data_IF_465357440219
#
_entry.id   IF_465357440219
#
_cell.length_a   1.000
_cell.length_b   1.000
_cell.length_c   1.000
_cell.angle_alpha   90.00
_cell.angle_beta   90.00
_cell.angle_gamma   90.00
#
_symmetry.space_group_name_H-M   'P 1'
#
loop_
_entity.id
_entity.type
_entity.pdbx_description
1 polymer ?
#
# COMPACT_ATOMS: atom_id res chain seq x y z
N UNK A 1 13.03 22.32 -14.00
CA UNK A 1 13.96 22.13 -12.74
C UNK A 1 13.21 21.28 -12.11
N UNK A 2 14.10 20.12 -11.23
CA UNK A 2 13.45 19.40 -10.69
C UNK A 2 13.12 20.29 -9.33
N UNK A 3 11.97 19.63 -8.68
CA UNK A 3 12.08 20.05 -7.09
C UNK A 3 13.23 19.28 -5.86
N UNK A 4 12.90 20.77 -5.08
CA UNK A 4 14.19 20.41 -4.02
C UNK A 4 14.18 19.16 -3.27
N UNK A 5 13.08 18.63 -2.78
CA UNK A 5 12.31 17.52 -2.82
C UNK A 5 13.23 15.72 -3.20
N UNK A 6 12.64 16.42 -4.80
CA UNK A 6 13.29 15.24 -5.71
C UNK A 6 14.77 14.98 -5.75
N UNK A 7 15.35 15.93 -5.81
CA UNK A 7 17.10 15.82 -5.60
C UNK A 7 17.33 15.68 -4.04
N UNK A 8 16.66 15.98 -2.94
CA UNK A 8 16.98 15.55 -1.47
C UNK A 8 16.47 13.94 -1.29
N UNK A 9 15.55 13.58 -2.28
CA UNK A 9 15.30 12.14 -1.78
C UNK A 9 15.81 11.29 -2.77
N UNK A 10 16.83 11.53 -3.28
CA UNK A 10 17.77 10.81 -4.33
C UNK A 10 18.93 11.19 -3.41
N UNK A 11 19.09 11.78 -3.22
CA UNK A 11 20.78 12.11 -2.60
C UNK A 11 20.58 10.99 -1.27
N UNK A 12 19.20 10.73 -0.36
CA UNK A 12 19.14 9.95 0.71
C UNK A 12 19.04 8.36 0.00
N UNK A 13 18.61 7.81 -1.15
CA UNK A 13 18.29 7.15 -1.38
C UNK A 13 20.06 6.45 -1.89
N UNK A 14 20.73 7.26 -2.50
CA UNK A 14 21.62 6.72 -2.75
C UNK A 14 23.13 6.76 -1.87
N UNK A 15 22.77 7.31 -0.89
CA UNK A 15 23.91 7.43 0.77
C UNK A 15 22.89 6.68 1.45
N UNK A 16 21.97 6.08 2.07
CA UNK A 16 21.24 5.61 2.47
C UNK A 16 22.19 5.11 3.77
N UNK A 17 23.34 4.76 3.51
CA UNK A 17 23.94 3.46 4.49
C UNK A 17 24.94 4.51 4.80
N UNK A 18 25.32 6.03 4.67
CA UNK A 18 25.99 6.27 5.44
C UNK A 18 25.19 7.01 6.69
N UNK A 19 24.09 7.61 5.61
CA UNK A 19 23.14 8.47 6.71
C UNK A 19 22.61 7.54 8.06
N UNK A 20 22.07 6.22 7.93
CA UNK A 20 21.85 5.44 8.90
C UNK A 20 22.93 5.39 10.01
N UNK A 21 24.41 5.50 9.67
CA UNK A 21 25.53 5.70 10.25
C UNK A 21 25.07 6.94 11.97
N UNK A 22 25.34 7.42 11.30
CA UNK A 22 24.50 8.99 12.47
C UNK A 22 23.32 8.67 12.96
N UNK A 23 24.09 9.07 14.35
CA UNK A 23 23.22 8.84 15.23
C UNK A 23 21.67 9.95 15.54
N UNK A 24 21.14 10.11 14.10
CA UNK A 24 19.76 10.31 14.14
C UNK A 24 18.83 9.52 13.91
N UNK A 25 17.69 10.67 14.75
CA UNK A 25 16.46 9.64 14.81
C UNK A 25 15.68 9.90 13.81
N UNK A 26 15.39 8.93 12.73
CA UNK A 26 14.78 9.45 11.38
C UNK A 26 12.84 9.15 11.61
N UNK A 27 12.61 8.74 12.61
CA UNK A 27 11.02 9.01 13.03
C UNK A 27 10.24 9.94 12.39
N UNK A 28 11.09 11.35 12.92
CA UNK A 28 10.35 12.49 12.09
C UNK A 28 10.29 12.54 10.96
N UNK A 29 10.72 11.54 9.71
CA UNK A 29 9.91 11.52 8.56
C UNK A 29 8.57 11.62 8.41
N UNK A 30 7.75 12.50 7.59
CA UNK A 30 6.74 12.23 7.08
C UNK A 30 6.31 11.23 6.16
N UNK A 31 5.00 10.57 6.59
CA UNK A 31 3.95 9.24 5.77
C UNK A 31 4.44 9.50 4.53
N UNK A 32 4.53 10.68 3.80
CA UNK A 32 4.24 10.75 2.24
C UNK A 32 5.35 10.76 1.59
N UNK A 33 6.72 11.75 2.37
CA UNK A 33 8.17 11.42 2.14
C UNK A 33 8.73 10.09 2.06
N UNK A 34 8.23 9.39 3.20
CA UNK A 34 8.85 7.88 3.41
C UNK A 34 8.21 7.17 2.28
N UNK A 35 6.99 7.28 1.63
CA UNK A 35 6.16 6.64 0.38
C UNK A 35 7.19 6.77 -0.69
N UNK A 36 7.20 8.40 -0.78
CA UNK A 36 7.93 8.78 -2.17
C UNK A 36 9.58 8.09 -2.05
N UNK A 37 10.32 8.22 -0.49
CA UNK A 37 11.50 7.16 -0.79
C UNK A 37 11.22 5.91 -1.13
N UNK A 38 9.95 5.32 -0.42
CA UNK A 38 10.07 3.66 -0.90
C UNK A 38 9.93 3.53 -2.50
N UNK A 39 9.38 4.49 -3.22
CA UNK A 39 9.23 4.09 -4.37
C UNK A 39 10.12 4.30 -5.32
N UNK A 40 11.74 5.26 -4.52
CA UNK A 40 12.79 5.00 -5.23
C UNK A 40 13.52 3.95 -5.16
N UNK A 41 13.36 3.03 -3.86
CA UNK A 41 14.07 1.60 -3.64
C UNK A 41 13.66 0.56 -4.60
N UNK A 42 14.59 -0.10 -5.45
CA UNK A 42 14.35 -2.10 -5.35
C UNK A 42 14.62 -2.91 -4.59
N UNK A 43 13.75 -3.26 -4.98
CA UNK A 43 14.00 -5.06 -3.74
C UNK A 43 15.71 -5.66 -3.89
N UNK A 44 15.98 -5.11 -4.82
CA UNK A 44 17.63 -5.64 -5.07
C UNK A 44 18.54 -3.80 -3.76
N UNK A 45 17.74 -3.01 -4.39
CA UNK A 45 18.69 -1.84 -3.40
C UNK A 45 18.59 -2.30 -1.60
N UNK A 46 17.19 -2.51 -1.56
CA UNK A 46 16.82 -2.60 -0.40
C UNK A 46 17.42 -3.75 0.67
N UNK A 47 18.19 -4.56 -0.43
CA UNK A 47 18.63 -6.07 0.30
C UNK A 47 20.07 -5.35 0.58
N UNK A 48 20.85 -4.53 0.14
CA UNK A 48 22.15 -4.23 0.09
C UNK A 48 22.33 -2.76 1.05
N UNK A 49 20.88 -2.20 2.13
CA UNK A 49 20.79 -1.28 3.00
C UNK A 49 21.16 -1.93 4.30
N UNK A 50 22.12 -1.58 5.16
CA UNK A 50 22.57 -2.29 6.38
C UNK A 50 22.13 -1.12 7.56
N UNK A 51 20.97 -1.36 8.03
CA UNK A 51 20.39 -1.20 9.34
C UNK A 51 19.83 -1.88 10.26
N UNK A 52 20.79 -2.42 11.51
CA UNK A 52 21.21 -3.30 12.06
C UNK A 52 19.95 -2.89 13.17
N UNK A 53 19.92 -1.35 13.10
CA UNK A 53 18.67 -0.96 14.37
C UNK A 53 17.74 -0.74 13.65
N UNK A 54 17.20 -1.00 12.35
CA UNK A 54 15.75 -1.01 12.35
C UNK A 54 15.24 0.93 11.92
N UNK A 55 15.85 1.62 11.98
CA UNK A 55 16.12 2.97 12.26
C UNK A 55 14.48 4.01 10.44
N UNK A 56 14.50 2.93 9.45
CA UNK A 56 14.08 3.59 8.54
C UNK A 56 13.66 2.52 7.77
N UNK A 57 14.19 0.86 7.51
CA UNK A 57 14.17 -0.41 6.96
C UNK A 57 12.81 -0.82 6.84
N UNK A 58 12.17 -0.88 7.94
CA UNK A 58 10.95 -1.56 8.27
C UNK A 58 10.22 -0.54 7.63
N UNK A 59 9.59 0.85 7.75
CA UNK A 59 9.27 1.58 7.13
C UNK A 59 9.20 1.67 5.84
N UNK A 60 10.54 1.53 5.29
CA UNK A 60 10.57 1.40 3.77
C UNK A 60 10.10 0.21 2.95
N UNK A 61 10.25 -1.21 3.76
CA UNK A 61 9.57 -1.87 3.07
C UNK A 61 8.09 -2.34 3.47
N UNK A 62 7.31 -1.35 4.38
CA UNK A 62 5.93 -1.69 4.76
C UNK A 62 5.40 -0.80 3.41
N UNK A 63 6.17 0.42 3.23
CA UNK A 63 5.84 1.37 2.75
C UNK A 63 5.50 1.00 1.25
N UNK A 64 6.92 -0.01 0.83
CA UNK A 64 7.35 -0.60 -0.68
C UNK A 64 6.32 -1.75 -0.56
N UNK A 65 5.61 -2.75 0.16
CA UNK A 65 5.11 -3.61 0.48
C UNK A 65 3.62 -3.40 -0.24
N UNK A 66 3.56 -2.26 0.63
CA UNK A 66 1.83 -1.53 0.25
C UNK A 66 1.54 -1.24 -1.28
N UNK A 67 2.81 -0.53 -1.50
CA UNK A 67 2.93 0.25 -2.99
C UNK A 67 2.54 -1.11 -4.04
N UNK A 68 3.02 -2.32 -3.93
CA UNK A 68 3.00 -3.59 -4.62
C UNK A 68 1.42 -3.99 -4.64
N UNK A 69 0.90 -3.81 -3.64
CA UNK A 69 -0.26 -4.67 -2.90
C UNK A 69 -1.58 -3.65 -3.90
N UNK A 70 -1.37 -2.60 -3.59
CA UNK A 70 -2.14 -1.44 -3.94
C UNK A 70 -2.58 -1.02 -5.28
N UNK A 71 -3.43 -1.87 -6.52
CA UNK A 71 -3.59 -1.45 -8.17
C UNK A 71 -3.96 0.61 -8.15
N UNK A 72 -2.19 0.83 -8.81
CA UNK A 72 -2.50 1.92 -8.69
C UNK A 72 -3.10 2.55 -10.50
N UNK A 73 -4.52 2.64 -9.53
CA UNK A 73 -5.47 3.51 -11.19
C UNK A 73 -5.28 4.94 -11.56
N UNK A 74 -4.22 4.76 -12.89
CA UNK A 74 -4.21 5.59 -13.06
C UNK A 74 -5.06 6.73 -13.30
N UNK A 75 -6.22 7.64 -12.67
CA UNK A 75 -6.76 8.22 -13.08
C UNK A 75 -6.39 9.67 -13.70
N UNK A 76 -6.25 9.34 -15.24
CA UNK A 76 -6.39 10.66 -15.91
C UNK A 76 -7.66 10.26 -17.05
N UNK A 77 -8.79 10.56 -16.45
CA UNK A 77 -9.84 10.63 -17.20
C UNK A 77 -9.98 12.21 -17.30
N UNK A 78 -10.10 13.56 -18.20
CA UNK A 78 -10.95 14.57 -17.93
C UNK A 78 -12.51 14.22 -17.78
N UNK A 79 -12.96 14.76 -16.76
CA UNK A 79 -14.63 14.49 -16.90
C UNK A 79 -15.51 15.28 -18.09
N UNK A 80 -16.43 14.89 -18.36
CA UNK A 80 -17.34 15.70 -19.77
C UNK A 80 -17.97 16.06 -18.86
N UNK A 81 -18.12 17.22 -19.64
CA UNK A 81 -19.48 18.05 -19.23
C UNK A 81 -21.11 17.84 -19.00
N UNK A 82 -21.71 17.85 -17.90
CA UNK A 82 -23.19 17.56 -17.82
C UNK A 82 -23.53 18.42 -17.02
N UNK A 83 -24.39 19.37 -17.83
CA UNK A 83 -25.49 20.58 -17.66
C UNK A 83 -26.28 20.73 -16.36
N UNK A 84 -26.84 21.51 -15.94
CA UNK A 84 -27.10 22.02 -14.71
C UNK A 84 -28.92 21.17 -14.93
N UNK A 85 -28.76 20.74 -13.59
CA UNK A 85 -30.44 20.90 -13.12
C UNK A 85 -30.76 21.17 -11.37
N UNK A 86 -31.07 22.31 -10.99
CA UNK A 86 -31.17 22.42 -9.87
C UNK A 86 -32.40 22.05 -9.38
N UNK A 87 -32.64 21.24 -8.58
CA UNK A 87 -33.31 21.22 -6.78
C UNK A 87 -33.28 20.66 -5.12
N UNK A 88 -32.83 21.02 -4.45
CA UNK A 88 -32.22 20.90 -3.22
C UNK A 88 -33.56 19.78 -2.56
N UNK A 89 -33.06 18.94 -1.78
CA UNK A 89 -33.59 18.60 -0.44
C UNK A 89 -32.71 17.39 0.01
N UNK A 90 -31.82 17.84 1.95
CA UNK A 90 -31.35 17.21 2.67
C UNK A 90 -31.06 15.94 2.64
N UNK A 91 -29.81 15.84 2.68
CA UNK A 91 -29.10 15.22 3.98
C UNK A 91 -27.75 15.35 3.62
N UNK A 92 -27.12 15.09 5.51
CA UNK A 92 -25.86 15.47 5.44
C UNK A 92 -24.87 14.19 4.62
N UNK A 93 -24.53 14.95 3.67
CA UNK A 93 -23.46 13.24 2.93
C UNK A 93 -22.30 14.41 3.71
N UNK A 94 -21.78 13.13 4.83
CA UNK A 94 -20.15 13.03 5.24
C UNK A 94 -19.84 12.43 3.82
N UNK A 95 -18.52 13.22 3.57
CA UNK A 95 -17.65 12.20 2.22
C UNK A 95 -18.03 10.83 2.37
N UNK A 96 -17.79 10.11 1.33
CA UNK A 96 -17.81 8.80 1.19
C UNK A 96 -16.45 8.57 1.91
N UNK A 97 -15.74 8.01 2.80
CA UNK A 97 -14.52 7.63 3.49
C UNK A 97 -14.20 6.91 2.34
N UNK A 98 -13.37 7.30 1.80
CA UNK A 98 -12.18 6.41 1.11
C UNK A 98 -11.48 5.31 2.00
N UNK A 99 -12.26 4.36 1.91
CA UNK A 99 -11.69 2.91 2.78
C UNK A 99 -10.69 2.32 3.06
N UNK A 100 -9.61 3.06 3.84
CA UNK A 100 -7.98 2.65 3.94
C UNK A 100 -8.19 1.19 4.20
N UNK A 101 -8.72 -0.10 3.37
CA UNK A 101 -8.66 -0.69 3.00
C UNK A 101 -7.00 -1.75 3.54
N UNK A 102 -7.25 -2.24 4.00
CA UNK A 102 -5.54 -3.20 4.24
C UNK A 102 -5.32 -3.94 3.44
N UNK A 103 -4.20 -3.73 2.32
CA UNK A 103 -4.17 -4.45 1.36
C UNK A 103 -3.83 -5.69 1.67
N UNK A 104 -3.31 -5.98 2.52
CA UNK A 104 -3.36 -7.44 2.97
C UNK A 104 -4.38 -8.13 3.82
N UNK A 105 -4.54 -9.27 4.03
CA UNK A 105 -5.90 -9.95 4.90
C UNK A 105 -5.01 -10.79 5.73
N UNK A 106 -5.29 -11.99 6.70
CA UNK A 106 -5.10 -12.89 7.60
C UNK A 106 -6.12 -13.89 7.72
N UNK A 107 -6.00 -14.97 6.99
CA UNK A 107 -6.95 -15.84 7.43
C UNK A 107 -6.71 -15.99 8.90
N UNK A 108 -7.88 -16.37 9.25
CA UNK A 108 -8.40 -16.54 10.88
C UNK A 108 -8.26 -18.17 11.13
N UNK A 109 -8.26 -19.23 10.27
CA UNK A 109 -8.29 -20.45 10.12
C UNK A 109 -6.82 -21.20 10.11
N UNK A 110 -6.30 -20.61 9.24
CA UNK A 110 -5.03 -20.66 8.83
C UNK A 110 -3.65 -20.14 9.18
N UNK A 111 -3.94 -18.78 9.27
CA UNK A 111 -3.10 -18.03 9.46
C UNK A 111 -2.31 -17.48 8.62
N UNK A 112 -2.77 -17.56 6.98
CA UNK A 112 -1.99 -17.18 6.18
C UNK A 112 -2.25 -15.76 5.68
N UNK A 113 -1.73 -15.54 5.24
CA UNK A 113 -1.43 -13.93 5.12
C UNK A 113 -1.34 -13.65 3.56
N UNK A 114 -2.35 -12.69 3.04
CA UNK A 114 -2.65 -12.74 1.39
C UNK A 114 -2.85 -11.63 0.98
N UNK A 115 -2.71 -10.84 -0.23
CA UNK A 115 -3.43 -9.76 -0.90
C UNK A 115 -4.86 -9.71 -1.19
N UNK A 116 -5.56 -9.10 -0.19
CA UNK A 116 -6.79 -8.63 -0.23
C UNK A 116 -7.28 -8.95 -2.07
N UNK A 117 -6.80 -8.20 -3.45
CA UNK A 117 -6.82 -8.75 -4.52
C UNK A 117 -6.64 -10.07 -4.99
N UNK A 118 -6.16 -10.96 -4.22
CA UNK A 118 -6.20 -11.99 -4.52
C UNK A 118 -7.26 -13.09 -3.73
N UNK A 119 -7.44 -12.45 -2.87
CA UNK A 119 -8.69 -13.91 -2.09
C UNK A 119 -9.23 -14.31 -2.82
N UNK A 120 -10.03 -13.72 -4.29
CA UNK A 120 -11.49 -14.85 -4.76
C UNK A 120 -10.31 -15.89 -5.42
N UNK A 121 -9.04 -16.12 -5.35
CA UNK A 121 -8.64 -17.04 -6.29
C UNK A 121 -7.41 -17.93 -5.10
N UNK A 122 -7.56 -17.80 -3.73
CA UNK A 122 -6.93 -18.83 -2.86
C UNK A 122 -8.17 -19.43 -2.31
N UNK A 123 -7.29 -20.77 -2.26
CA UNK A 123 -8.28 -21.60 -1.57
C UNK A 123 -7.71 -22.14 0.02
N UNK A 124 -8.41 -22.22 0.70
CA UNK A 124 -7.96 -22.26 2.32
C UNK A 124 -8.21 -23.98 2.46
N UNK A 125 -6.81 -24.71 3.45
CA UNK A 125 -6.95 -25.89 3.34
C UNK A 125 -7.83 -25.91 4.97
N UNK A 126 -7.93 -25.29 5.39
CA UNK A 126 -8.44 -25.36 6.57
C UNK A 126 -10.18 -24.90 6.95
N UNK A 127 -10.33 -24.31 5.94
CA UNK A 127 -11.94 -23.94 5.66
C UNK A 127 -12.64 -25.38 5.14
N UNK A 128 -13.86 -24.88 5.80
CA UNK A 128 -15.18 -25.85 5.66
C UNK A 128 -15.62 -25.81 4.20
N UNK A 129 -15.42 -27.05 3.41
CA UNK A 129 -16.19 -26.86 2.24
C UNK A 129 -17.38 -26.44 1.68
N UNK A 130 -17.48 -25.72 0.59
CA UNK A 130 -18.87 -25.99 0.38
C UNK A 130 -19.37 -26.06 -1.07
N UNK A 131 -20.37 -26.35 -1.46
CA UNK A 131 -20.64 -26.30 -2.97
C UNK A 131 -20.87 -25.12 -3.39
N UNK A 132 -20.94 -24.70 -4.34
CA UNK A 132 -21.25 -23.26 -4.70
C UNK A 132 -22.48 -23.85 -5.61
N UNK A 133 -23.34 -22.40 -6.06
CA UNK A 133 -24.61 -22.69 -7.32
C UNK A 133 -24.17 -23.67 -8.43
N UNK A 134 -23.23 -23.37 -8.94
CA UNK A 134 -22.72 -24.42 -10.19
C UNK A 134 -22.10 -25.84 -9.86
N UNK A 135 -21.95 -25.75 -8.65
CA UNK A 135 -21.21 -27.38 -8.61
C UNK A 135 -19.84 -27.10 -7.55
N UNK A 136 -19.29 -25.93 -8.27
CA UNK A 136 -18.16 -26.00 -7.71
C UNK A 136 -17.51 -26.36 -6.43
N UNK A 137 -16.39 -26.81 -5.82
CA UNK A 137 -15.90 -26.85 -4.53
C UNK A 137 -15.35 -25.52 -4.14
N UNK A 138 -15.90 -24.66 -2.82
CA UNK A 138 -15.14 -23.65 -2.27
C UNK A 138 -15.00 -24.11 -1.42
N UNK A 139 -13.31 -23.47 -0.75
CA UNK A 139 -12.54 -23.40 0.25
C UNK A 139 -11.91 -21.94 0.85
N UNK A 140 -13.14 -21.11 1.10
CA UNK A 140 -12.43 -19.51 0.82
C UNK A 140 -11.86 -19.71 2.41
N UNK A 141 -10.71 -18.59 2.62
CA UNK A 141 -9.81 -18.09 3.21
C UNK A 141 -11.32 -17.17 4.12
N UNK A 142 -11.46 -17.19 5.67
CA UNK A 142 -12.18 -16.07 6.13
C UNK A 142 -11.15 -15.30 7.48
#
# INVERSE_FOLDING_TARGET
>A
MAALEEVSLKYVHDNINEIIKVPIDMSCINKPLMMRLARLFTLEDLAKVNDPKDKIMSRIYLHKVSSLLTPTSPTSTPSPPQSASRSKLTAQQTPPQESTATPLRACTLCNQVYARSQEPYLVCPKAQVEIGFGGEVLQRHE
#
